data_IF_208489011258
#
_entry.id   IF_208489011258
#
_cell.length_a   1.000
_cell.length_b   1.000
_cell.length_c   1.000
_cell.angle_alpha   90.00
_cell.angle_beta   90.00
_cell.angle_gamma   90.00
#
_symmetry.space_group_name_H-M   'P 1'
#
loop_
_entity.id
_entity.type
_entity.pdbx_description
1 polymer ?
#
# COMPACT_ATOMS: atom_id res chain seq x y z
N UNK A 1 -26.47 7.66 23.95
CA UNK A 1 -24.66 7.80 23.76
C UNK A 1 -24.38 8.36 22.09
N UNK A 2 -24.04 9.37 22.03
CA UNK A 2 -23.43 9.31 20.84
C UNK A 2 -22.10 8.89 20.80
N UNK A 3 -22.25 8.39 19.36
CA UNK A 3 -21.06 7.44 18.63
C UNK A 3 -20.25 8.30 17.88
N UNK A 4 -19.55 9.01 18.26
CA UNK A 4 -17.83 9.67 18.30
C UNK A 4 -17.48 8.93 17.14
N UNK A 5 -18.24 8.58 16.12
CA UNK A 5 -17.17 7.75 14.83
C UNK A 5 -15.82 8.51 15.11
N UNK A 6 -14.79 8.33 15.54
CA UNK A 6 -13.56 9.06 15.59
C UNK A 6 -12.97 9.13 13.84
N UNK A 7 -12.97 10.01 13.30
CA UNK A 7 -12.38 9.82 12.15
C UNK A 7 -11.11 9.62 12.03
N UNK A 8 -10.31 8.37 11.72
CA UNK A 8 -9.21 7.42 11.63
C UNK A 8 -8.84 8.40 10.50
N UNK A 9 -8.17 9.50 11.05
CA UNK A 9 -6.65 10.35 10.02
C UNK A 9 -5.84 9.27 9.88
N UNK A 10 -6.39 9.15 7.89
CA UNK A 10 -5.25 8.10 7.06
C UNK A 10 -3.88 9.05 7.15
N UNK A 11 -2.59 8.97 7.60
CA UNK A 11 -1.46 9.32 6.47
C UNK A 11 -0.70 8.76 5.07
N UNK A 12 -0.31 9.46 5.11
CA UNK A 12 0.73 9.18 3.73
C UNK A 12 1.21 7.71 3.96
N UNK A 13 1.91 7.48 5.33
CA UNK A 13 2.47 6.39 5.73
C UNK A 13 1.26 5.07 5.41
N UNK A 14 0.56 5.56 5.93
CA UNK A 14 -0.74 4.18 5.44
C UNK A 14 -1.17 3.97 4.16
N UNK A 15 -1.40 5.23 3.31
CA UNK A 15 -1.23 4.52 2.15
C UNK A 15 -0.11 3.49 1.00
N UNK A 16 1.45 4.11 1.66
CA UNK A 16 2.25 3.13 1.03
C UNK A 16 2.16 1.55 1.86
N UNK A 17 1.88 1.69 3.32
CA UNK A 17 1.64 0.25 3.87
C UNK A 17 0.40 -0.57 3.14
N UNK A 18 -0.64 0.25 3.19
CA UNK A 18 -1.79 -0.46 2.30
C UNK A 18 -1.66 -0.87 0.29
N UNK A 19 -0.98 0.15 -0.38
CA UNK A 19 -0.66 0.04 -1.12
C UNK A 19 0.55 -1.58 -0.77
N UNK A 20 1.71 -1.39 -0.68
CA UNK A 20 2.55 -2.49 -0.36
C UNK A 20 1.82 -3.96 0.13
N UNK A 21 0.97 -4.15 0.51
CA UNK A 21 0.52 -4.80 1.04
C UNK A 21 -0.70 -5.45 -0.20
N UNK A 22 -1.17 -4.53 -0.82
CA UNK A 22 -2.16 -5.23 -1.71
C UNK A 22 -1.29 -5.48 -2.83
N UNK A 23 0.03 -5.00 -3.84
CA UNK A 23 1.00 -5.75 -4.09
C UNK A 23 1.43 -7.02 -4.15
N UNK A 24 1.91 -7.04 -2.58
CA UNK A 24 2.54 -8.23 -2.22
C UNK A 24 1.23 -9.63 -2.27
N UNK A 25 0.35 -8.93 -1.98
CA UNK A 25 -0.93 -9.95 -2.45
C UNK A 25 -1.52 -10.58 -3.70
N UNK A 26 -1.18 -9.46 -4.19
CA UNK A 26 -1.71 -10.06 -5.85
C UNK A 26 -0.50 -10.92 -6.38
N UNK A 27 0.60 -10.37 -5.75
CA UNK A 27 2.15 -11.49 -6.23
C UNK A 27 1.75 -12.72 -5.78
N UNK A 28 1.83 -12.98 -4.41
CA UNK A 28 1.69 -14.02 -3.75
C UNK A 28 0.04 -15.26 -4.50
N UNK A 29 -1.24 -14.56 -4.82
CA UNK A 29 -1.86 -14.90 -5.63
C UNK A 29 -1.49 -15.46 -7.61
N UNK A 30 -0.73 -14.88 -7.88
CA UNK A 30 -0.26 -14.88 -9.39
C UNK A 30 0.74 -16.25 -9.49
N UNK A 31 1.47 -16.50 -7.88
CA UNK A 31 2.37 -17.52 -7.83
C UNK A 31 2.52 -18.48 -6.78
N UNK A 32 1.22 -18.54 -6.40
CA UNK A 32 0.62 -19.74 -5.79
C UNK A 32 1.75 -20.03 -4.06
N UNK A 33 2.76 -19.20 -4.17
CA UNK A 33 4.08 -19.42 -3.35
C UNK A 33 4.01 -18.27 -2.72
N UNK A 34 5.07 -18.04 -1.51
CA UNK A 34 5.76 -16.95 -0.82
C UNK A 34 6.92 -16.14 -1.59
N UNK A 35 6.89 -15.16 -1.91
CA UNK A 35 7.30 -14.38 -2.44
C UNK A 35 9.22 -14.52 -1.86
N UNK A 36 9.88 -14.62 -2.50
CA UNK A 36 11.16 -14.18 -2.23
C UNK A 36 11.62 -13.21 -2.01
N UNK A 37 13.11 -12.73 -1.02
CA UNK A 37 13.01 -11.56 -0.54
C UNK A 37 13.33 -10.85 -1.69
N UNK A 38 13.98 -10.99 -2.85
CA UNK A 38 14.16 -10.26 -3.67
C UNK A 38 12.92 -9.58 -4.33
N UNK A 39 11.83 -10.53 -4.20
CA UNK A 39 10.54 -10.30 -5.09
C UNK A 39 9.90 -9.26 -3.94
N UNK A 40 9.83 -9.39 -2.74
CA UNK A 40 9.17 -8.43 -1.99
C UNK A 40 9.96 -6.95 -1.73
N UNK A 41 11.63 -6.74 -1.53
CA UNK A 41 11.74 -5.51 -1.97
C UNK A 41 11.20 -5.23 -3.49
N UNK A 42 10.92 -5.51 -4.63
CA UNK A 42 10.59 -5.22 -5.53
C UNK A 42 9.51 -4.99 -5.37
N UNK A 43 8.15 -5.44 -4.92
CA UNK A 43 7.05 -5.34 -4.58
C UNK A 43 6.53 -3.96 -3.68
N UNK A 44 7.63 -4.38 -2.73
CA UNK A 44 7.60 -2.73 -1.98
C UNK A 44 8.07 -0.98 -2.72
N UNK A 45 8.79 -1.51 -3.43
CA UNK A 45 9.42 -0.25 -4.42
C UNK A 45 8.23 -0.01 -5.37
N UNK A 46 7.71 -1.32 -6.42
CA UNK A 46 6.57 -0.90 -6.95
C UNK A 46 5.66 -0.13 -6.36
N UNK A 47 4.95 -0.56 -5.14
CA UNK A 47 4.25 -0.07 -4.05
C UNK A 47 3.96 1.56 -3.34
N UNK A 48 5.30 1.54 -3.71
CA UNK A 48 5.87 3.37 -2.99
C UNK A 48 5.85 3.77 -4.41
N UNK A 49 6.11 3.37 -5.38
CA UNK A 49 6.04 4.33 -6.68
C UNK A 49 4.30 4.42 -6.90
N UNK A 50 3.67 3.59 -7.12
CA UNK A 50 2.47 3.64 -6.88
C UNK A 50 1.45 4.96 -5.96
N UNK A 51 1.81 4.79 -4.77
CA UNK A 51 1.45 5.68 -3.86
C UNK A 51 1.68 6.93 -3.95
N UNK A 52 3.45 7.22 -4.52
CA UNK A 52 3.62 8.66 -5.24
C UNK A 52 2.68 8.95 -6.12
N UNK A 53 2.36 7.86 -7.31
CA UNK A 53 1.68 8.32 -8.23
C UNK A 53 0.46 8.96 -7.91
N UNK A 54 -0.26 8.41 -6.98
CA UNK A 54 -1.61 8.88 -6.59
C UNK A 54 -1.78 9.25 -5.90
N UNK A 55 -0.73 9.77 -5.18
CA UNK A 55 -0.65 11.41 -4.04
C UNK A 55 -0.56 12.05 -4.90
N UNK A 56 0.51 12.36 -6.64
CA UNK A 56 0.57 13.42 -7.04
C UNK A 56 -0.68 13.82 -7.65
N UNK A 57 -1.70 12.69 -8.19
CA UNK A 57 -2.75 12.41 -9.13
C UNK A 57 -3.30 13.48 -7.99
N UNK A 58 -3.80 13.12 -7.22
CA UNK A 58 -4.40 13.66 -5.57
C UNK A 58 -3.96 14.86 -5.52
N UNK A 59 -2.89 16.11 -5.71
CA UNK A 59 -1.99 16.66 -5.46
C UNK A 59 -1.41 17.16 -3.70
N UNK A 60 -1.47 15.64 -3.11
CA UNK A 60 -1.39 15.93 -1.87
C UNK A 60 0.42 15.76 -1.70
N UNK A 61 1.72 15.70 -3.08
CA UNK A 61 2.63 15.90 -3.22
C UNK A 61 3.02 16.74 -4.40
#
# INVERSE_FOLDING_TARGET
>A
MINKTQAKTYTVSDLYKEAAKLVQDEFKGMKERALTPAEQVKSEELAKLISKMALKEMKLL
#
